data_IF_783667840333
#
_entry.id   IF_783667840333
#
_cell.length_a   1.000
_cell.length_b   1.000
_cell.length_c   1.000
_cell.angle_alpha   90.00
_cell.angle_beta   90.00
_cell.angle_gamma   90.00
#
_symmetry.space_group_name_H-M   'P 1'
#
loop_
_entity.id
_entity.type
_entity.pdbx_description
1 polymer ?
#
# COMPACT_ATOMS: atom_id res chain seq x y z
N UNK A 1 15.95 -10.77 2.88
CA UNK A 1 14.33 -11.34 2.55
C UNK A 1 14.41 -12.38 2.16
N UNK A 2 13.81 -13.75 3.34
CA UNK A 2 13.60 -14.94 3.16
C UNK A 2 12.28 -15.17 2.18
N UNK A 3 12.44 -16.36 0.99
CA UNK A 3 10.54 -16.77 0.29
C UNK A 3 10.66 -17.68 0.63
N UNK A 4 9.09 -17.81 1.14
CA UNK A 4 9.17 -19.08 0.98
C UNK A 4 8.14 -19.81 -0.61
N UNK A 5 8.69 -20.47 -0.84
CA UNK A 5 7.42 -21.38 -2.28
C UNK A 5 6.14 -21.62 -1.63
N UNK A 6 5.08 -21.02 -2.49
CA UNK A 6 4.10 -21.66 -2.32
C UNK A 6 3.92 -22.88 -2.19
N UNK A 7 3.15 -23.98 -1.65
CA UNK A 7 2.77 -25.08 -1.43
C UNK A 7 2.54 -26.13 -2.69
N UNK A 8 2.88 -26.81 -3.37
CA UNK A 8 2.78 -26.75 -4.95
C UNK A 8 3.89 -26.57 -6.04
N UNK A 9 4.22 -25.16 -5.50
CA UNK A 9 5.47 -24.37 -5.95
C UNK A 9 4.69 -23.98 -7.61
N UNK A 10 3.99 -24.62 -8.33
CA UNK A 10 3.08 -24.27 -9.80
C UNK A 10 1.96 -23.72 -9.98
N UNK A 11 1.63 -22.81 -10.34
CA UNK A 11 -0.22 -21.90 -10.50
C UNK A 11 0.09 -22.63 -12.61
N UNK A 12 -0.91 -23.82 -12.94
CA UNK A 12 -1.29 -24.59 -14.08
C UNK A 12 -1.81 -22.93 -14.69
N UNK A 13 -1.49 -22.99 -15.69
CA UNK A 13 -2.33 -21.91 -16.80
C UNK A 13 -3.67 -22.10 -16.88
N UNK A 14 -4.22 -20.54 -16.49
CA UNK A 14 -5.88 -20.74 -16.14
C UNK A 14 -6.39 -21.00 -14.41
N UNK A 15 -5.04 -21.35 -13.73
CA UNK A 15 -5.68 -21.09 -12.34
C UNK A 15 -5.36 -19.87 -11.74
N UNK A 16 -5.93 -19.86 -10.07
CA UNK A 16 -5.27 -19.16 -9.35
C UNK A 16 -4.76 -19.37 -8.08
N UNK A 17 -4.07 -18.78 -7.54
CA UNK A 17 -3.35 -18.91 -6.79
C UNK A 17 -3.75 -18.27 -5.09
N UNK A 18 -4.80 -18.07 -4.50
CA UNK A 18 -5.09 -17.47 -3.13
C UNK A 18 -4.11 -17.48 -2.27
N UNK A 19 -3.19 -15.95 -1.62
CA UNK A 19 -2.46 -16.18 -0.36
C UNK A 19 -3.06 -15.17 0.07
N UNK A 20 -3.06 -15.43 1.58
CA UNK A 20 -3.60 -15.01 2.56
C UNK A 20 -2.53 -14.46 3.32
N UNK A 21 -2.52 -12.94 3.52
CA UNK A 21 -1.54 -12.53 4.50
C UNK A 21 -2.03 -12.16 5.80
N UNK A 22 -1.11 -12.92 6.92
CA UNK A 22 -1.65 -13.13 7.88
C UNK A 22 -0.59 -12.89 9.03
N UNK A 23 -1.11 -11.90 10.20
CA UNK A 23 -0.31 -11.63 11.09
C UNK A 23 0.13 -12.98 11.99
N UNK A 24 -0.62 -14.05 12.47
CA UNK A 24 -0.27 -14.61 13.48
C UNK A 24 -0.95 -16.63 12.79
N UNK A 25 -0.63 -16.95 12.00
CA UNK A 25 -1.08 -18.03 11.05
C UNK A 25 -2.25 -18.69 11.40
N UNK A 26 -3.22 -17.63 11.43
CA UNK A 26 -4.57 -18.45 11.88
C UNK A 26 -5.07 -19.55 10.46
N UNK A 27 -5.98 -20.17 10.73
CA UNK A 27 -6.51 -21.50 10.21
C UNK A 27 -7.08 -20.25 8.84
N UNK A 28 -6.87 -21.31 7.69
CA UNK A 28 -6.66 -20.34 6.30
C UNK A 28 -7.72 -21.36 5.52
N UNK A 29 -8.48 -20.94 5.07
CA UNK A 29 -9.93 -21.85 4.05
C UNK A 29 -9.47 -22.43 3.55
N UNK A 30 -9.84 -23.90 3.47
CA UNK A 30 -9.45 -25.21 2.21
C UNK A 30 -8.86 -24.48 0.93
N UNK A 31 -7.18 -25.23 0.44
CA UNK A 31 -7.48 -24.42 -0.82
C UNK A 31 -6.55 -23.27 -0.96
N UNK A 32 -6.35 -22.30 -0.15
CA UNK A 32 -5.35 -21.50 0.26
C UNK A 32 -4.10 -21.58 0.97
N UNK A 33 -3.63 -20.55 0.52
CA UNK A 33 -2.05 -20.64 0.84
C UNK A 33 -2.06 -19.27 2.20
N UNK A 34 -1.22 -19.78 3.19
CA UNK A 34 -0.75 -18.10 4.31
C UNK A 34 1.04 -17.95 3.79
N UNK A 35 0.80 -16.88 4.31
CA UNK A 35 2.17 -16.32 4.16
C UNK A 35 2.24 -15.34 5.70
N UNK A 36 2.59 -15.64 6.82
CA UNK A 36 2.93 -15.17 7.65
C UNK A 36 4.03 -14.01 7.82
N UNK A 37 3.77 -12.42 8.73
CA UNK A 37 4.43 -11.71 8.52
C UNK A 37 3.82 -10.24 9.40
N UNK A 38 4.65 -9.29 9.55
CA UNK A 38 4.03 -8.57 10.34
C UNK A 38 3.32 -7.67 8.98
N UNK A 39 2.17 -7.39 9.73
CA UNK A 39 1.00 -6.70 8.94
C UNK A 39 0.75 -5.56 9.18
N UNK A 40 0.08 -4.69 8.35
CA UNK A 40 -0.30 -3.38 8.18
C UNK A 40 -0.89 -2.76 9.78
N UNK A 41 -0.38 -1.59 10.24
CA UNK A 41 -1.21 -1.27 11.16
C UNK A 41 -1.70 0.01 11.04
N UNK A 42 -2.32 0.44 11.74
CA UNK A 42 -3.44 2.01 11.89
C UNK A 42 -2.27 2.68 11.98
N UNK A 43 -2.10 3.88 11.31
CA UNK A 43 -1.59 5.28 11.56
C UNK A 43 -0.64 5.66 10.74
N UNK A 44 0.29 6.78 11.54
CA UNK A 44 1.17 6.75 10.41
C UNK A 44 2.70 6.10 11.16
N UNK A 45 3.44 5.40 10.46
CA UNK A 45 4.49 4.29 10.78
C UNK A 45 5.52 3.61 9.42
N UNK A 46 6.65 3.18 10.06
CA UNK A 46 6.99 2.28 8.81
C UNK A 46 6.96 0.96 9.21
N UNK A 47 6.97 0.30 8.56
CA UNK A 47 6.59 -1.48 8.26
C UNK A 47 7.57 -2.41 6.71
N UNK A 48 6.92 -3.64 6.84
CA UNK A 48 7.63 -4.42 6.15
C UNK A 48 6.11 -4.95 5.11
N UNK A 49 6.80 -5.10 3.49
CA UNK A 49 5.60 -5.14 2.82
C UNK A 49 6.01 -6.58 2.38
N UNK A 50 5.44 -7.60 1.94
CA UNK A 50 5.32 -8.88 1.42
C UNK A 50 5.86 -8.36 -0.29
N UNK A 51 6.91 -9.32 -0.43
CA UNK A 51 7.09 -9.56 -1.71
C UNK A 51 6.80 -11.16 -2.50
N UNK A 52 6.13 -10.58 -3.70
CA UNK A 52 5.61 -11.55 -4.42
C UNK A 52 6.90 -12.06 -5.71
N UNK A 53 6.84 -13.04 -5.88
CA UNK A 53 7.80 -13.69 -6.68
C UNK A 53 7.74 -14.63 -7.49
N UNK A 54 7.53 -14.97 -9.03
CA UNK A 54 7.31 -15.36 -9.91
C UNK A 54 8.26 -15.74 -11.28
N UNK A 55 8.37 -16.50 -11.81
CA UNK A 55 9.44 -17.19 -12.75
C UNK A 55 8.92 -16.97 -13.70
N UNK A 56 7.24 -16.86 -14.12
CA UNK A 56 6.53 -16.85 -15.19
C UNK A 56 5.70 -14.81 -15.25
N UNK A 57 5.06 -14.23 -15.84
CA UNK A 57 4.17 -13.34 -15.81
C UNK A 57 3.09 -14.05 -15.25
N UNK A 58 2.56 -13.21 -14.23
CA UNK A 58 1.54 -12.95 -13.87
C UNK A 58 0.51 -12.08 -13.60
N UNK A 59 -0.90 -12.29 -13.34
CA UNK A 59 -1.59 -10.96 -12.83
C UNK A 59 -1.40 -10.97 -11.55
N UNK A 60 -1.64 -10.25 -10.57
CA UNK A 60 -1.63 -10.34 -9.19
C UNK A 60 -2.35 -9.08 -8.40
N UNK A 61 -3.25 -9.46 -7.64
CA UNK A 61 -4.41 -8.57 -7.11
C UNK A 61 -3.97 -8.45 -5.35
N UNK A 62 -4.38 -7.02 -4.55
CA UNK A 62 -4.63 -7.12 -3.50
C UNK A 62 -5.89 -6.62 -3.23
N UNK A 63 -6.19 -8.19 -2.08
CA UNK A 63 -7.90 -8.03 -1.87
C UNK A 63 -8.20 -7.54 -0.36
N UNK A 64 -8.41 -6.47 -0.04
CA UNK A 64 -8.40 -6.45 1.52
C UNK A 64 -9.94 -5.51 1.76
N UNK A 65 -10.81 -6.25 2.81
CA UNK A 65 -10.09 -7.49 3.47
C UNK A 65 -10.99 -8.96 2.27
N UNK A 66 -10.04 -10.32 2.11
CA UNK A 66 -10.61 -11.33 1.22
C UNK A 66 -12.27 -11.13 1.78
N UNK A 67 -13.20 -11.55 0.75
CA UNK A 67 -14.59 -11.99 1.31
C UNK A 67 -15.33 -10.79 2.21
N UNK A 68 -14.79 -9.16 2.22
CA UNK A 68 -15.57 -8.24 2.71
C UNK A 68 -15.38 -8.88 4.59
N UNK A 69 -14.84 -9.33 4.86
CA UNK A 69 -14.83 -9.90 6.23
C UNK A 69 -15.86 -9.92 7.13
N UNK A 70 -16.53 -9.20 8.31
CA UNK A 70 -17.22 -9.15 9.03
C UNK A 70 -18.28 -7.83 8.62
N UNK A 71 -17.67 -6.85 7.96
CA UNK A 71 -17.87 -5.83 7.70
C UNK A 71 -18.41 -5.69 6.35
N UNK A 72 -18.34 -6.67 4.84
CA UNK A 72 -18.46 -6.74 3.63
C UNK A 72 -17.77 -5.58 2.80
N UNK A 73 -17.02 -5.18 3.40
CA UNK A 73 -16.31 -3.36 3.15
C UNK A 73 -14.93 -3.84 2.01
N UNK A 74 -15.03 -4.79 1.21
CA UNK A 74 -13.82 -5.47 0.54
C UNK A 74 -13.98 -4.23 -0.09
N UNK A 75 -12.42 -4.02 -1.06
CA UNK A 75 -11.12 -3.23 -1.91
C UNK A 75 -10.14 -4.28 -2.58
N UNK A 76 -10.12 -4.00 -3.88
CA UNK A 76 -9.10 -4.81 -4.37
C UNK A 76 -8.53 -4.00 -5.57
N UNK A 77 -6.90 -4.00 -5.99
CA UNK A 77 -6.04 -3.05 -6.41
C UNK A 77 -5.17 -4.22 -7.35
N UNK A 78 -5.28 -3.99 -8.48
CA UNK A 78 -4.12 -4.52 -9.25
C UNK A 78 -2.82 -4.10 -8.81
N UNK A 79 -2.08 -4.96 -8.86
CA UNK A 79 -0.63 -5.06 -8.50
C UNK A 79 0.22 -4.90 -9.50
N UNK A 80 0.76 -3.54 -10.08
CA UNK A 80 2.09 -2.68 -10.93
C UNK A 80 3.37 -3.51 -10.46
N UNK A 81 3.69 -4.85 -11.18
CA UNK A 81 5.16 -5.21 -10.78
C UNK A 81 6.20 -3.68 -10.75
N UNK A 82 7.06 -4.49 -9.82
CA UNK A 82 8.16 -3.35 -9.03
C UNK A 82 9.05 -3.26 -10.18
N UNK A 83 8.83 -3.84 -11.62
CA UNK A 83 9.91 -3.69 -12.57
C UNK A 83 9.11 -2.17 -13.66
N UNK A 84 7.82 -2.11 -13.29
CA UNK A 84 7.86 -0.90 -13.90
C UNK A 84 7.13 0.42 -12.39
N UNK A 85 7.61 0.30 -11.22
CA UNK A 85 7.54 1.39 -10.53
C UNK A 85 8.92 2.28 -11.25
N UNK A 86 9.03 3.16 -10.52
CA UNK A 86 9.40 4.95 -10.33
C UNK A 86 9.87 5.56 -9.70
N UNK A 87 10.58 6.88 -9.43
CA UNK A 87 11.31 7.30 -8.93
C UNK A 87 10.72 8.33 -8.56
N UNK A 88 9.53 8.94 -9.14
CA UNK A 88 8.60 10.25 -8.92
C UNK A 88 7.39 9.74 -9.15
N UNK A 89 6.57 10.28 -8.53
CA UNK A 89 5.01 10.08 -7.85
C UNK A 89 4.54 11.65 -7.59
N UNK A 90 3.07 11.32 -7.90
CA UNK A 90 2.45 12.76 -7.51
C UNK A 90 1.87 11.68 -6.10
N UNK A 91 1.60 12.10 -5.18
CA UNK A 91 0.69 11.69 -3.82
C UNK A 91 -0.74 11.65 -4.34
N UNK A 92 -1.49 10.68 -4.06
CA UNK A 92 -2.76 10.27 -3.79
C UNK A 92 -3.12 9.85 -2.40
N UNK A 93 -4.07 10.09 -2.59
CA UNK A 93 -4.69 9.46 -0.69
C UNK A 93 -6.40 9.16 -1.47
N UNK A 94 -6.98 8.27 -0.26
CA UNK A 94 -8.29 7.92 -0.69
C UNK A 94 -9.30 9.17 -0.36
N UNK A 95 -10.57 9.29 -0.52
CA UNK A 95 -11.55 10.04 -0.12
C UNK A 95 -11.38 10.30 1.18
N UNK A 96 -11.39 11.59 1.94
CA UNK A 96 -11.06 11.87 3.28
C UNK A 96 -12.24 11.79 3.89
N UNK A 97 -13.53 11.67 3.77
CA UNK A 97 -14.94 11.41 4.45
C UNK A 97 -14.85 10.14 5.31
N UNK A 98 -14.86 9.65 6.40
CA UNK A 98 -14.67 9.08 7.24
C UNK A 98 -15.22 8.54 8.08
N UNK A 99 -16.12 7.51 8.64
CA UNK A 99 -16.34 7.22 9.97
C UNK A 99 -15.31 6.64 10.95
N UNK A 100 -15.86 6.38 12.38
CA UNK A 100 -15.20 5.87 13.09
C UNK A 100 -13.36 5.71 13.58
N UNK A 101 -12.99 7.19 12.75
CA UNK A 101 -12.07 7.62 12.90
C UNK A 101 -10.24 6.56 12.09
N UNK A 102 -11.13 6.04 11.32
CA UNK A 102 -10.55 5.77 9.76
C UNK A 102 -9.80 6.93 9.22
N UNK A 103 -8.59 7.33 8.53
CA UNK A 103 -8.26 8.54 8.06
C UNK A 103 -7.55 7.74 6.40
N UNK A 104 -7.49 8.62 5.58
CA UNK A 104 -6.93 8.03 4.48
C UNK A 104 -5.74 8.39 4.34
N UNK A 105 -4.76 7.31 3.89
CA UNK A 105 -3.36 6.95 3.88
C UNK A 105 -2.51 6.90 2.65
N UNK A 106 -1.37 7.67 2.67
CA UNK A 106 -0.35 6.95 1.79
C UNK A 106 0.70 6.67 1.58
N UNK A 107 1.28 5.28 0.84
CA UNK A 107 1.72 4.53 1.59
C UNK A 107 3.06 4.45 0.27
N UNK A 108 4.27 4.25 0.77
CA UNK A 108 5.55 4.12 -0.06
C UNK A 108 6.07 3.29 0.22
N UNK A 109 6.74 2.27 -1.11
CA UNK A 109 7.43 1.33 -0.44
C UNK A 109 8.72 1.29 -1.62
N UNK A 110 9.72 1.15 -0.70
CA UNK A 110 11.07 1.16 -1.14
C UNK A 110 11.35 -0.76 -2.22
N UNK A 111 11.98 -0.62 -2.94
CA UNK A 111 12.23 -1.58 -3.96
C UNK A 111 13.63 -2.06 -3.52
N UNK A 112 14.60 -1.34 -2.89
CA UNK A 112 15.96 -1.34 -2.84
C UNK A 112 16.37 -0.79 -1.76
N UNK A 113 17.09 -1.24 -1.14
CA UNK A 113 18.03 -0.92 0.36
C UNK A 113 18.61 0.22 -0.34
N UNK A 114 19.17 1.27 1.05
CA UNK A 114 19.17 2.11 1.26
C UNK A 114 18.35 3.18 -0.23
N UNK A 115 17.28 3.51 -0.14
CA UNK A 115 16.45 3.73 -1.20
C UNK A 115 15.97 5.21 0.29
N UNK A 116 16.44 6.68 -0.68
CA UNK A 116 16.10 7.97 -0.05
C UNK A 116 14.76 8.40 -0.37
N UNK A 117 13.67 9.09 -0.13
CA UNK A 117 12.47 9.05 -0.43
C UNK A 117 12.08 10.16 -0.02
N UNK A 118 11.52 11.58 -0.69
CA UNK A 118 11.72 13.10 -0.42
C UNK A 118 10.25 13.21 -0.82
N UNK A 119 9.65 13.59 0.32
CA UNK A 119 8.35 13.91 0.07
C UNK A 119 8.43 15.73 0.69
N UNK A 120 7.51 16.10 -0.17
CA UNK A 120 7.20 17.70 -0.83
C UNK A 120 5.68 17.77 -0.21
N UNK A 121 5.38 18.04 0.91
CA UNK A 121 3.99 17.79 0.99
C UNK A 121 2.90 18.72 1.31
N UNK A 122 1.40 18.56 0.24
CA UNK A 122 0.38 19.25 -0.35
C UNK A 122 -0.06 19.72 1.59
N UNK A 123 0.37 19.27 2.33
CA UNK A 123 -0.20 19.62 4.05
C UNK A 123 0.90 18.92 4.83
N UNK A 124 0.71 19.54 5.81
CA UNK A 124 1.62 19.20 7.17
C UNK A 124 1.71 17.53 7.13
N UNK A 125 2.60 16.85 7.47
CA UNK A 125 2.82 15.61 7.46
C UNK A 125 2.67 15.44 9.66
N UNK A 126 1.86 14.53 9.65
CA UNK A 126 1.83 14.01 11.48
C UNK A 126 2.82 13.16 11.72
N UNK A 127 3.97 13.33 12.54
CA UNK A 127 4.89 12.43 12.73
C UNK A 127 3.92 11.25 13.47
N UNK A 128 4.60 10.06 13.78
CA UNK A 128 4.55 8.79 14.24
C UNK A 128 4.95 7.69 14.01
N UNK A 129 5.06 6.81 14.58
CA UNK A 129 5.55 5.58 14.53
C UNK A 129 6.87 5.16 13.73
N UNK A 130 8.06 6.16 14.00
CA UNK A 130 9.22 6.19 13.38
C UNK A 130 9.64 6.59 12.43
N UNK A 131 8.37 7.97 11.35
CA UNK A 131 7.81 8.61 10.80
C UNK A 131 8.39 10.24 11.25
N UNK A 132 9.36 10.88 11.13
CA UNK A 132 9.21 12.46 10.98
C UNK A 132 8.08 12.82 10.56
N UNK A 133 7.30 13.93 11.41
CA UNK A 133 6.72 14.78 10.80
C UNK A 133 7.12 16.37 10.36
N UNK A 134 6.60 17.13 9.17
CA UNK A 134 6.93 18.02 8.62
C UNK A 134 6.11 19.06 8.68
N UNK A 135 6.44 20.44 8.02
CA UNK A 135 5.09 21.79 7.80
C UNK A 135 4.80 21.76 5.88
N UNK A 136 3.68 22.24 5.87
CA UNK A 136 3.08 21.90 4.64
C UNK A 136 4.41 22.74 3.48
N UNK A 137 4.88 22.06 2.53
CA UNK A 137 5.42 22.39 1.16
C UNK A 137 7.10 22.46 1.91
N UNK A 138 7.45 21.41 3.19
CA UNK A 138 8.19 21.70 3.70
C UNK A 138 9.44 20.64 3.63
N UNK A 139 10.28 20.26 2.48
CA UNK A 139 10.55 19.03 2.24
C UNK A 139 11.07 17.75 3.11
N UNK A 140 10.47 16.50 3.47
CA UNK A 140 11.05 15.48 4.31
C UNK A 140 11.58 14.32 3.19
N UNK A 141 12.76 14.10 4.32
CA UNK A 141 14.00 12.95 3.00
C UNK A 141 13.30 11.47 4.68
N UNK A 142 12.95 10.05 3.97
CA UNK A 142 12.85 8.91 4.95
C UNK A 142 13.75 8.08 4.38
N UNK A 143 14.57 7.50 4.73
CA UNK A 143 15.27 6.07 4.32
C UNK A 143 14.90 5.04 4.72
N UNK A 144 15.06 4.33 3.79
CA UNK A 144 14.32 2.89 3.09
C UNK A 144 14.84 2.03 2.91
N UNK A 145 14.95 0.47 3.87
CA UNK A 145 15.80 -0.55 2.82
C UNK A 145 14.67 -1.26 2.13
N UNK A 146 15.01 -2.46 1.43
CA UNK A 146 14.40 -3.09 0.64
C UNK A 146 13.23 -3.77 1.03
N UNK A 147 11.85 -3.59 0.67
CA UNK A 147 10.75 -4.00 1.29
C UNK A 147 9.81 -3.05 2.39
N UNK A 148 10.54 -2.46 2.86
CA UNK A 148 10.16 -1.42 4.26
C UNK A 148 9.53 -0.37 3.27
N UNK A 149 8.22 0.04 3.86
CA UNK A 149 7.15 1.09 3.95
C UNK A 149 6.83 1.79 4.79
N UNK A 150 6.64 3.55 4.46
CA UNK A 150 6.13 3.93 5.16
C UNK A 150 4.41 4.48 4.73
N UNK A 151 3.61 4.62 6.10
CA UNK A 151 2.51 5.08 5.50
C UNK A 151 1.77 6.11 6.43
N UNK A 152 1.57 6.79 6.30
CA UNK A 152 1.05 8.78 6.47
C UNK A 152 -0.02 8.50 6.29
N UNK A 153 -0.76 8.20 7.52
CA UNK A 153 -2.00 8.33 7.91
C UNK A 153 -2.47 9.53 8.73
N UNK A 154 -3.23 10.25 7.64
CA UNK A 154 -3.97 11.69 8.80
C UNK A 154 -5.15 12.03 8.44
N UNK A 155 -5.82 13.11 8.74
CA UNK A 155 -7.25 13.47 8.58
C UNK A 155 -6.85 14.44 7.11
N UNK A 156 -5.73 15.39 7.33
CA UNK A 156 -5.58 15.68 6.01
C UNK A 156 -4.86 15.32 5.06
N UNK A 157 -5.84 15.95 3.81
CA UNK A 157 -5.14 15.29 2.66
C UNK A 157 -4.23 15.72 1.80
N UNK A 158 -3.70 14.45 1.95
CA UNK A 158 -2.21 14.81 1.30
C UNK A 158 -2.01 14.41 -0.53
N UNK A 159 -2.89 14.29 -0.96
CA UNK A 159 -3.35 14.33 -2.60
C UNK A 159 -2.57 15.33 -3.24
N UNK A 160 -1.39 15.80 -3.73
CA UNK A 160 -0.99 16.57 -4.65
C UNK A 160 0.42 16.90 -4.49
N UNK A 161 0.81 16.10 -3.06
CA UNK A 161 2.36 15.84 -2.12
C UNK A 161 3.30 15.61 -4.03
N UNK A 162 4.72 16.09 -3.53
CA UNK A 162 5.26 15.84 -4.91
C UNK A 162 6.29 14.92 -3.92
N UNK A 163 6.73 13.35 -4.70
CA UNK A 163 7.49 12.49 -3.84
C UNK A 163 8.80 11.94 -4.89
N UNK A 164 9.94 12.22 -4.60
CA UNK A 164 10.89 11.45 -5.40
C UNK A 164 12.09 11.19 -4.63
N UNK A 165 12.48 9.91 -5.42
CA UNK A 165 13.19 9.13 -4.76
C UNK A 165 14.65 9.00 -5.57
N UNK A 166 15.57 8.31 -4.92
CA UNK A 166 16.73 8.07 -5.50
C UNK A 166 17.05 6.88 -6.29
N UNK A 167 16.18 5.79 -5.93
CA UNK A 167 15.37 4.45 -6.19
C UNK A 167 14.16 4.14 -6.46
N UNK A 168 13.78 2.79 -7.57
CA UNK A 168 12.37 2.80 -7.67
C UNK A 168 11.84 2.65 -6.22
N UNK A 169 10.23 2.67 -6.41
CA UNK A 169 9.58 3.07 -5.40
C UNK A 169 8.43 2.72 -5.78
N UNK A 170 7.24 1.77 -5.08
CA UNK A 170 5.83 2.11 -5.39
C UNK A 170 5.17 2.74 -4.35
N UNK A 171 3.74 3.56 -4.59
CA UNK A 171 2.83 4.58 -4.01
C UNK A 171 1.42 3.60 -4.16
N UNK A 172 0.84 3.82 -2.66
CA UNK A 172 -0.49 3.21 -2.65
C UNK A 172 -0.96 4.85 -2.13
N UNK A 173 -2.58 4.28 -2.02
CA UNK A 173 -3.59 5.14 -1.31
C UNK A 173 -4.38 4.31 -1.03
N UNK A 174 -5.30 4.35 0.29
CA UNK A 174 -6.12 3.90 0.86
C UNK A 174 -6.93 4.72 2.38
N UNK A 175 -7.59 4.43 2.35
CA UNK A 175 -8.76 4.53 3.36
C UNK A 175 -9.56 2.89 4.12
N UNK A 176 -9.29 3.44 5.32
CA UNK A 176 -9.98 1.96 5.67
C UNK A 176 -11.80 1.87 5.55
N UNK A 177 -12.89 3.10 5.94
CA UNK A 177 -13.67 3.40 5.88
C UNK A 177 -14.01 4.40 5.66
N UNK A 178 -13.67 4.88 4.01
CA UNK A 178 -14.67 5.68 3.78
C UNK A 178 -16.20 6.01 2.99
N UNK A 179 -16.58 7.50 3.41
CA UNK A 179 -17.86 7.21 2.87
C UNK A 179 -17.74 7.99 1.21
N UNK A 180 -18.48 7.51 0.15
CA UNK A 180 -18.64 8.38 -0.88
C UNK A 180 -20.36 8.20 -1.41
N UNK A 181 -20.88 9.11 -1.79
CA UNK A 181 -21.20 10.49 -1.06
C UNK A 181 -20.55 10.47 0.51
N UNK A 182 -20.27 11.46 1.31
CA UNK A 182 -20.90 11.80 2.54
C UNK A 182 -21.80 11.90 2.94
N UNK A 183 -22.64 11.17 3.85
CA UNK A 183 -23.53 11.01 5.20
C UNK A 183 -24.46 9.59 5.02
N UNK A 184 -24.05 8.64 4.02
CA UNK A 184 -24.63 7.02 4.61
C UNK A 184 -23.89 6.77 6.03
N UNK A 185 -24.87 5.84 6.48
CA UNK A 185 -24.39 5.20 7.37
C UNK A 185 -23.20 3.98 7.47
N UNK A 186 -23.20 3.44 5.96
CA UNK A 186 -22.18 2.77 5.78
C UNK A 186 -20.94 3.32 5.36
N UNK A 187 -19.72 2.69 4.97
CA UNK A 187 -18.69 2.86 4.15
C UNK A 187 -18.08 1.92 3.69
N UNK A 188 -17.10 2.19 3.17
CA UNK A 188 -16.30 1.05 1.98
C UNK A 188 -14.71 1.33 2.22
N UNK A 189 -14.28 0.32 2.14
CA UNK A 189 -12.78 0.19 2.01
C UNK A 189 -12.32 0.63 1.28
N UNK A 190 -10.98 1.48 1.05
CA UNK A 190 -10.57 1.92 -0.62
C UNK A 190 -8.58 2.20 0.09
N UNK A 191 -8.59 1.28 -1.87
CA UNK A 191 -6.53 0.70 -1.79
C UNK A 191 -6.57 0.81 -3.46
N UNK A 192 -5.47 1.35 -3.16
CA UNK A 192 -5.43 1.67 -5.24
C UNK A 192 -3.71 1.59 -5.04
N UNK A 193 -2.90 0.75 -5.73
CA UNK A 193 -1.51 1.20 -6.38
C UNK A 193 -1.67 2.38 -6.98
N UNK A 194 -0.78 3.16 -7.32
CA UNK A 194 -0.85 4.56 -7.97
C UNK A 194 0.45 4.19 -9.13
N UNK A 195 0.47 4.53 -10.22
CA UNK A 195 1.22 4.55 -11.51
C UNK A 195 2.20 5.66 -10.68
N UNK A 196 3.72 5.47 -11.16
CA UNK A 196 4.68 6.78 -11.14
C UNK A 196 4.62 7.58 -12.54
N UNK A 197 4.74 8.74 -12.33
CA UNK A 197 4.12 10.17 -13.34
C UNK A 197 4.93 9.84 -14.45
N UNK A 198 5.83 8.62 -15.09
CA UNK A 198 6.60 8.17 -16.45
C UNK A 198 5.31 7.86 -16.42
N UNK A 199 4.56 7.12 -16.45
CA UNK A 199 3.50 6.00 -17.01
C UNK A 199 1.99 6.70 -17.41
N UNK A 200 2.04 8.33 -17.03
CA UNK A 200 0.69 9.10 -17.01
C UNK A 200 1.02 9.29 -18.61
N UNK A 201 1.68 9.04 -19.05
CA UNK A 201 2.05 9.55 -20.66
C UNK A 201 2.42 10.91 -20.83
N UNK A 202 2.86 11.73 -22.33
CA UNK A 202 2.86 13.17 -22.30
C UNK A 202 1.46 13.43 -23.46
N UNK A 203 0.41 13.88 -22.99
CA UNK A 203 -0.24 14.75 -24.07
C UNK A 203 0.23 16.37 -24.62
#
# INVERSE_FOLDING_TARGET
ITYKPLTGSVIPPGAVALVLLNREGGACPSGTQSATGPVAFKGTGIGQAFRIKTDAPVVAYDIFPYGGGSTAVSSATLLIPSTAWGDNYVGVTAYPETIGGAYPWLGIVAAEDGTQVTVSPSQAILGGGGVAGTGKGVPVTYNLNKGQYIQLEQQADLTGSIIKANKPIGSWAGNECSQVPKGPVACDGMHQQVPPVRALGYR
#
